data_IF_143868406437
#
_entry.id   IF_143868406437
#
_cell.length_a   1.000
_cell.length_b   1.000
_cell.length_c   1.000
_cell.angle_alpha   90.00
_cell.angle_beta   90.00
_cell.angle_gamma   90.00
#
_symmetry.space_group_name_H-M   'P 1'
#
loop_
_entity.id
_entity.type
_entity.pdbx_description
1 polymer ?
#
# COMPACT_ATOMS: atom_id res chain seq x y z
N UNK A 1 9.86 4.64 -13.17
CA UNK A 1 10.82 5.94 -12.26
C UNK A 1 10.40 7.19 -12.24
N UNK A 2 10.47 7.54 -13.26
CA UNK A 2 10.27 9.08 -13.57
C UNK A 2 9.09 9.75 -13.12
N UNK A 3 7.82 9.15 -13.20
CA UNK A 3 6.65 9.55 -12.52
C UNK A 3 6.53 9.18 -11.31
N UNK A 4 7.23 8.94 -10.82
CA UNK A 4 7.29 8.61 -9.06
C UNK A 4 7.84 9.91 -7.98
N UNK A 5 9.33 9.87 -9.12
CA UNK A 5 10.51 11.47 -9.21
C UNK A 5 9.54 12.85 -9.54
N UNK A 6 8.17 12.42 -10.00
CA UNK A 6 7.40 14.05 -10.66
C UNK A 6 6.51 13.99 -8.94
N UNK A 7 6.10 13.32 -8.31
CA UNK A 7 5.25 13.48 -7.35
C UNK A 7 5.64 14.45 -6.10
N UNK A 8 4.74 15.03 -5.15
CA UNK A 8 5.84 15.76 -4.63
C UNK A 8 5.77 14.93 -2.99
N UNK A 9 7.20 15.48 -2.66
CA UNK A 9 7.29 14.85 -1.21
C UNK A 9 8.36 13.73 -1.45
N UNK A 10 8.38 12.41 -0.22
CA UNK A 10 8.96 11.51 -1.01
C UNK A 10 7.73 10.35 -0.95
N UNK A 11 7.48 9.77 -1.98
CA UNK A 11 6.80 8.31 -2.16
C UNK A 11 6.81 7.47 -0.82
N UNK A 12 6.00 6.55 -0.56
CA UNK A 12 5.82 5.67 0.15
C UNK A 12 5.26 4.64 -0.37
N UNK A 13 5.81 3.33 -0.24
CA UNK A 13 5.28 2.35 -0.87
C UNK A 13 4.19 1.81 -0.15
N UNK A 14 3.28 1.03 -0.20
CA UNK A 14 1.76 0.78 0.69
C UNK A 14 1.40 -0.51 -0.28
N UNK A 15 1.80 -1.23 0.37
CA UNK A 15 0.89 -2.93 -0.18
C UNK A 15 0.41 -3.80 0.68
N UNK A 16 -0.24 -5.04 0.18
CA UNK A 16 -1.11 -5.81 1.28
C UNK A 16 -0.46 -7.49 0.08
N UNK A 17 -0.01 -8.26 0.48
CA UNK A 17 1.14 -8.18 1.96
C UNK A 17 2.30 -7.31 1.02
N UNK A 18 3.28 -6.09 1.94
CA UNK A 18 4.27 -4.97 1.22
C UNK A 18 5.36 -5.96 1.28
N UNK A 19 5.86 -6.61 1.91
CA UNK A 19 6.95 -7.36 1.80
C UNK A 19 7.26 -8.56 0.46
N UNK A 20 5.99 -9.08 0.15
CA UNK A 20 6.06 -9.54 -1.08
C UNK A 20 6.47 -8.71 -2.29
N UNK A 21 5.19 -7.76 -2.77
CA UNK A 21 5.41 -6.64 -3.50
C UNK A 21 6.33 -5.42 -3.66
N UNK A 22 6.63 -5.14 -2.05
CA UNK A 22 7.78 -4.56 -2.37
C UNK A 22 9.28 -4.76 -2.94
N UNK A 23 9.47 -5.95 -2.78
CA UNK A 23 10.41 -7.03 -3.17
C UNK A 23 10.74 -6.54 -4.51
N UNK A 24 9.82 -7.04 -5.18
CA UNK A 24 9.85 -7.15 -7.00
C UNK A 24 9.54 -6.01 -7.05
N UNK A 25 9.02 -4.95 -6.88
CA UNK A 25 8.98 -3.83 -7.07
C UNK A 25 10.22 -2.88 -6.75
N UNK A 26 10.94 -2.75 -5.78
CA UNK A 26 12.27 -2.37 -5.83
C UNK A 26 13.33 -3.08 -6.19
N UNK A 27 12.95 -4.25 -6.75
CA UNK A 27 14.24 -5.01 -7.91
C UNK A 27 14.51 -4.51 -9.25
N UNK A 28 12.75 -4.24 -10.15
CA UNK A 28 12.53 -3.78 -10.56
C UNK A 28 12.93 -2.53 -11.16
N UNK A 29 12.92 -1.51 -10.23
CA UNK A 29 13.37 -0.33 -10.30
C UNK A 29 15.06 -0.11 -9.99
N UNK A 30 15.52 -0.84 -9.35
CA UNK A 30 16.89 -0.95 -9.24
C UNK A 30 17.28 -1.36 -10.54
N UNK A 31 17.20 -2.86 -11.65
CA UNK A 31 17.57 -3.33 -12.29
C UNK A 31 17.10 -2.04 -13.62
N UNK A 32 15.78 -1.98 -13.78
CA UNK A 32 15.34 -1.34 -15.09
C UNK A 32 14.87 0.08 -15.36
N UNK A 33 14.93 1.13 -14.03
CA UNK A 33 14.47 2.08 -13.22
C UNK A 33 15.43 2.91 -14.17
N UNK A 34 16.32 2.79 -15.02
CA UNK A 34 17.31 3.86 -15.43
C UNK A 34 17.75 4.80 -14.29
N UNK A 35 18.40 4.09 -13.20
CA UNK A 35 19.04 5.53 -11.84
C UNK A 35 20.31 6.02 -12.30
N UNK A 36 20.12 7.39 -12.23
CA UNK A 36 21.70 7.18 -12.16
C UNK A 36 22.73 7.01 -10.96
N UNK A 37 24.15 6.51 -11.35
CA UNK A 37 24.97 5.96 -10.31
C UNK A 37 24.73 6.80 -9.35
N UNK A 38 24.51 6.24 -7.73
CA UNK A 38 24.46 6.75 -6.56
C UNK A 38 22.92 6.74 -6.42
N UNK A 39 22.06 7.08 -6.97
CA UNK A 39 20.52 7.42 -7.09
C UNK A 39 20.07 6.68 -6.43
N UNK A 40 19.25 6.54 -5.53
CA UNK A 40 18.47 5.79 -4.38
C UNK A 40 16.92 5.57 -5.61
N UNK A 41 16.30 4.57 -4.76
CA UNK A 41 14.92 4.43 -5.79
C UNK A 41 14.34 5.06 -4.81
N UNK A 42 13.15 5.60 -5.55
CA UNK A 42 12.54 6.86 -5.11
C UNK A 42 10.96 6.93 -3.98
N UNK A 43 10.98 5.55 -3.77
CA UNK A 43 10.03 5.10 -2.44
C UNK A 43 10.89 4.61 -1.31
N UNK A 44 12.94 4.72 -1.16
CA UNK A 44 13.40 4.62 -0.27
C UNK A 44 13.30 2.50 -0.15
N UNK A 45 13.79 2.10 1.16
CA UNK A 45 13.66 0.74 1.09
C UNK A 45 12.80 0.51 2.85
N UNK A 46 11.65 1.04 2.89
CA UNK A 46 10.54 1.18 3.47
C UNK A 46 9.47 1.24 3.09
N UNK A 47 8.52 0.43 3.29
CA UNK A 47 7.10 -0.19 2.93
C UNK A 47 5.97 0.13 4.16
N UNK A 48 4.81 0.44 3.88
CA UNK A 48 3.88 -0.06 4.95
C UNK A 48 2.99 -0.98 4.38
N UNK A 49 2.87 -1.91 5.05
CA UNK A 49 2.17 -3.40 5.08
C UNK A 49 0.69 -2.82 5.85
N UNK A 50 -0.23 -2.49 5.08
CA UNK A 50 -1.69 -2.94 5.19
C UNK A 50 -2.44 -3.41 6.01
N UNK A 51 -1.60 -4.84 5.73
CA UNK A 51 -2.88 -6.05 6.86
C UNK A 51 -1.89 -5.53 8.75
N UNK A 52 -0.54 -4.84 8.27
CA UNK A 52 0.03 -4.28 9.75
C UNK A 52 -0.79 -2.85 10.14
N UNK A 53 -1.06 -2.27 9.15
CA UNK A 53 -1.69 -1.07 9.54
C UNK A 53 -3.24 -1.25 10.29
N UNK A 54 -4.25 -1.99 9.49
CA UNK A 54 -5.45 -2.42 10.02
C UNK A 54 -5.17 -2.85 10.76
N UNK A 55 -4.23 -3.59 11.63
CA UNK A 55 -3.72 -4.52 13.06
C UNK A 55 -3.98 -3.65 13.91
N UNK A 56 -3.52 -2.18 13.81
CA UNK A 56 -2.59 -1.23 14.55
C UNK A 56 -4.49 -0.34 14.63
N UNK A 57 -5.06 -0.26 13.83
CA UNK A 57 -5.89 0.87 13.80
C UNK A 57 -7.17 -0.04 14.50
N UNK A 58 -7.26 -1.21 14.19
CA UNK A 58 -8.32 -2.48 14.88
C UNK A 58 -8.15 -2.39 16.40
N UNK A 59 -6.87 -2.03 16.71
CA UNK A 59 -6.08 -2.62 18.27
C UNK A 59 -6.45 -4.08 18.53
N UNK A 60 -6.35 -4.64 17.46
CA UNK A 60 -6.46 -6.43 17.07
C UNK A 60 -5.06 -7.29 17.78
N UNK A 61 -4.99 -7.83 18.65
CA UNK A 61 -4.08 -8.44 18.77
C UNK A 61 -3.68 -9.01 18.09
N UNK A 62 -4.40 -9.97 17.10
CA UNK A 62 -3.90 -11.30 16.13
C UNK A 62 -3.67 -10.32 14.84
N UNK A 63 -2.08 -10.81 14.83
CA UNK A 63 -2.10 -10.31 13.02
C UNK A 63 -2.98 -11.35 12.01
N UNK A 64 -2.74 -12.26 12.09
CA UNK A 64 -3.87 -13.42 12.03
C UNK A 64 -5.32 -12.99 11.53
N UNK A 65 -6.10 -12.69 12.62
CA UNK A 65 -7.33 -11.81 12.31
C UNK A 65 -7.52 -10.73 11.80
N UNK A 66 -6.32 -10.25 11.78
CA UNK A 66 -6.55 -8.79 11.00
C UNK A 66 -6.52 -8.77 9.44
N UNK A 67 -6.43 -10.23 8.98
CA UNK A 67 -6.97 -10.06 7.64
C UNK A 67 -8.02 -9.48 6.90
N UNK A 68 -7.92 -8.79 5.83
CA UNK A 68 -8.99 -8.11 4.94
C UNK A 68 -10.60 -8.56 4.96
N UNK A 69 -11.12 -10.08 5.40
CA UNK A 69 -12.42 -10.76 5.21
C UNK A 69 -12.59 -10.33 6.77
N UNK A 70 -11.58 -9.67 7.55
CA UNK A 70 -12.14 -8.96 9.24
C UNK A 70 -12.36 -7.88 8.84
N UNK A 71 -12.03 -6.98 8.14
CA UNK A 71 -12.25 -5.52 7.85
C UNK A 71 -13.36 -4.78 8.40
N UNK A 72 -13.79 -3.84 9.19
CA UNK A 72 -14.81 -3.16 9.23
C UNK A 72 -15.74 -2.76 7.45
N UNK A 73 -17.35 -3.21 7.88
CA UNK A 73 -17.84 -3.16 6.23
C UNK A 73 -17.78 -1.94 5.61
N UNK A 74 -17.35 -0.86 6.23
CA UNK A 74 -17.33 0.15 5.50
C UNK A 74 -16.21 0.69 4.69
N UNK A 75 -14.90 -0.57 4.96
CA UNK A 75 -13.76 -0.29 4.42
C UNK A 75 -14.13 -0.94 2.85
N UNK A 76 -14.96 -1.74 2.35
CA UNK A 76 -15.25 -2.45 1.56
C UNK A 76 -16.31 -2.19 0.47
N UNK A 77 -16.85 -1.32 1.37
CA UNK A 77 -18.30 -0.16 0.59
C UNK A 77 -17.72 0.38 -1.04
N UNK A 78 -18.47 -0.15 -2.36
CA UNK A 78 -18.25 0.51 -3.54
C UNK A 78 -16.89 -0.08 -4.09
N UNK A 79 -16.55 -1.18 -3.31
CA UNK A 79 -14.97 -1.39 -4.01
C UNK A 79 -14.97 -2.53 -5.09
N UNK A 80 -14.76 -2.41 -6.44
CA UNK A 80 -14.68 -3.34 -7.12
C UNK A 80 -14.22 -5.17 -6.70
N UNK A 81 -14.97 -5.63 -7.22
CA UNK A 81 -14.80 -7.02 -7.43
C UNK A 81 -13.71 -7.53 -7.78
N UNK A 82 -12.92 -8.24 -6.56
CA UNK A 82 -11.38 -8.84 -7.45
C UNK A 82 -11.36 -9.47 -8.30
N UNK A 83 -11.12 -8.83 -9.57
CA UNK A 83 -10.46 -9.42 -11.14
C UNK A 83 -9.27 -10.16 -11.08
N UNK A 84 -8.46 -10.26 -10.54
CA UNK A 84 -6.96 -10.69 -10.52
C UNK A 84 -6.35 -9.77 -11.96
N UNK A 85 -7.08 -8.35 -12.34
CA UNK A 85 -6.12 -7.39 -12.96
C UNK A 85 -5.83 -6.82 -12.01
N UNK A 86 -4.20 -6.76 -11.83
CA UNK A 86 -3.48 -5.81 -11.03
C UNK A 86 -3.49 -4.35 -11.09
N UNK A 87 -4.38 -3.81 -11.95
CA UNK A 87 -4.70 -2.47 -11.52
C UNK A 87 -5.62 -1.86 -11.11
N UNK A 88 -6.96 -2.92 -10.81
CA UNK A 88 -8.00 -2.49 -10.42
C UNK A 88 -7.92 -3.36 -8.99
N UNK A 89 -6.93 -4.17 -8.89
CA UNK A 89 -6.65 -4.76 -7.42
C UNK A 89 -5.83 -3.13 -6.86
N UNK A 90 -5.07 -2.91 -7.47
CA UNK A 90 -4.19 -1.57 -6.87
C UNK A 90 -5.23 -0.77 -6.55
N UNK A 91 -6.32 -0.01 -7.55
CA UNK A 91 -6.88 0.60 -6.53
C UNK A 91 -7.85 0.66 -5.74
N UNK A 92 -8.79 -0.36 -5.49
CA UNK A 92 -9.02 -1.33 -4.34
C UNK A 92 -9.05 -1.30 -3.22
N UNK A 93 -7.02 -1.64 -3.28
CA UNK A 93 -6.24 -1.61 -2.15
C UNK A 93 -6.14 -0.08 -1.66
N UNK A 94 -6.16 0.85 -2.48
CA UNK A 94 -5.94 1.93 -2.30
C UNK A 94 -7.18 2.48 -1.73
N UNK A 95 -8.02 2.57 -2.28
CA UNK A 95 -9.51 2.64 -1.33
C UNK A 95 -9.57 2.74 0.07
N UNK A 96 -9.29 1.33 -0.10
CA UNK A 96 -9.62 0.54 1.53
C UNK A 96 -8.22 1.28 2.15
N UNK A 97 -7.37 0.98 1.81
CA UNK A 97 -6.23 2.19 3.04
C UNK A 97 -6.78 3.26 2.90
N UNK A 98 -7.40 4.30 2.31
CA UNK A 98 -7.66 5.68 2.33
C UNK A 98 -8.47 5.57 3.53
N UNK A 99 -9.66 4.90 3.26
CA UNK A 99 -10.50 4.42 4.36
C UNK A 99 -10.02 4.14 6.11
N UNK A 100 -8.95 3.47 5.59
CA UNK A 100 -8.30 2.79 7.29
C UNK A 100 -7.31 4.24 7.64
N UNK A 101 -7.18 5.01 6.96
CA UNK A 101 -6.33 6.23 7.50
C UNK A 101 -7.13 7.25 7.48
N UNK A 102 -8.30 7.33 7.79
CA UNK A 102 -9.40 8.11 8.07
C UNK A 102 -9.84 7.90 9.27
N UNK A 103 -10.13 6.30 8.85
CA UNK A 103 -10.54 5.93 10.24
C UNK A 103 -9.16 5.83 11.60
N UNK A 104 -8.13 5.88 11.31
CA UNK A 104 -7.28 5.80 12.32
C UNK A 104 -6.84 7.51 12.79
N UNK A 105 -7.08 8.31 11.71
CA UNK A 105 -6.91 9.86 12.06
C UNK A 105 -7.79 10.15 12.23
N UNK A 106 -8.90 9.88 12.04
CA UNK A 106 -10.33 10.68 12.39
C UNK A 106 -10.50 11.66 11.87
N UNK A 107 -10.30 11.78 10.34
CA UNK A 107 -10.07 12.42 9.37
C UNK A 107 -10.82 12.21 8.37
N UNK A 108 -12.09 13.22 7.73
CA UNK A 108 -12.31 12.85 6.47
C UNK A 108 -11.72 13.47 5.12
N UNK A 109 -11.02 12.61 4.27
CA UNK A 109 -10.43 13.05 3.35
C UNK A 109 -11.30 13.02 1.71
#
# INVERSE_FOLDING_TARGET
TNWLLSLPGKPVFVGYPATYDFMFLYFYCVKFGRLEPGQKVPFSHAGLDVKTYAMATLRNESFRNSAKHNWPREWHDNIPKHTHCALEDAIGQGIQFIRMLNANLNVEL
#
